data_IF_149112721976
#
_entry.id   IF_149112721976
#
_cell.length_a   1.000
_cell.length_b   1.000
_cell.length_c   1.000
_cell.angle_alpha   90.00
_cell.angle_beta   90.00
_cell.angle_gamma   90.00
#
_symmetry.space_group_name_H-M   'P 1'
#
loop_
_entity.id
_entity.type
_entity.pdbx_description
1 polymer ?
#
# COMPACT_ATOMS: atom_id res chain seq x y z
N UNK A 1 -38.65 -31.41 5.09
CA UNK A 1 -37.69 -30.57 3.80
C UNK A 1 -36.52 -29.82 4.50
N UNK A 2 -35.12 -30.73 4.64
CA UNK A 2 -34.26 -30.60 4.59
C UNK A 2 -33.02 -29.57 4.40
N UNK A 3 -32.98 -28.84 5.33
CA UNK A 3 -31.98 -27.34 5.32
C UNK A 3 -30.73 -28.20 5.21
N UNK A 4 -30.06 -28.66 3.96
CA UNK A 4 -28.75 -29.21 4.19
C UNK A 4 -28.57 -29.11 2.51
N UNK A 5 -28.19 -28.19 1.66
CA UNK A 5 -27.39 -27.46 0.96
C UNK A 5 -27.19 -25.91 0.46
N UNK A 6 -26.50 -24.95 1.57
CA UNK A 6 -26.24 -24.09 1.49
C UNK A 6 -25.26 -23.63 2.19
N UNK A 7 -24.43 -24.71 2.84
CA UNK A 7 -22.99 -24.11 3.69
C UNK A 7 -21.52 -24.91 2.45
N UNK A 8 -22.01 -25.64 2.01
CA UNK A 8 -20.62 -26.44 1.32
C UNK A 8 -20.41 -25.60 -0.08
N UNK A 9 -20.89 -24.58 -0.34
CA UNK A 9 -20.27 -23.41 -1.44
C UNK A 9 -19.48 -22.63 -1.21
N UNK A 10 -19.37 -22.25 0.41
CA UNK A 10 -17.89 -21.75 1.06
C UNK A 10 -17.20 -21.50 1.42
N UNK A 11 -17.10 -23.61 1.17
CA UNK A 11 -15.39 -24.05 1.68
C UNK A 11 -14.88 -24.03 0.19
N UNK A 12 -15.57 -23.81 -0.76
CA UNK A 12 -14.77 -24.02 -2.09
C UNK A 12 -13.98 -22.05 -2.64
N UNK A 13 -13.87 -21.38 -1.71
CA UNK A 13 -12.69 -20.47 -1.65
C UNK A 13 -11.57 -20.84 -1.40
N UNK A 14 -11.27 -21.92 -2.20
CA UNK A 14 -9.85 -22.25 -2.01
C UNK A 14 -9.12 -21.12 -2.50
N UNK A 15 -8.16 -20.69 -1.11
CA UNK A 15 -7.33 -19.83 -1.41
C UNK A 15 -5.94 -20.41 -2.09
N UNK A 16 -6.08 -20.07 -3.23
CA UNK A 16 -5.07 -20.74 -4.20
C UNK A 16 -4.06 -19.11 -3.86
N UNK A 17 -3.08 -19.09 -3.43
CA UNK A 17 -2.17 -18.14 -3.36
C UNK A 17 -1.34 -18.17 -5.12
N UNK A 18 -2.42 -17.35 -5.67
CA UNK A 18 -1.59 -17.27 -7.29
C UNK A 18 -0.42 -16.55 -7.00
N UNK A 19 0.80 -16.27 -7.81
CA UNK A 19 1.76 -15.53 -7.58
C UNK A 19 1.99 -14.70 -8.52
N UNK A 20 3.08 -13.59 -8.88
CA UNK A 20 3.03 -12.68 -10.35
C UNK A 20 3.25 -13.72 -11.72
N UNK A 21 3.43 -13.12 -12.45
CA UNK A 21 2.72 -13.65 -14.12
C UNK A 21 4.05 -13.31 -14.65
N UNK A 22 4.74 -14.22 -14.82
CA UNK A 22 6.37 -13.33 -15.44
C UNK A 22 6.27 -14.32 -17.05
N UNK A 23 7.05 -12.93 -17.54
CA UNK A 23 7.15 -13.16 -19.08
C UNK A 23 8.38 -12.83 -18.94
N UNK A 24 9.42 -13.89 -19.62
CA UNK A 24 10.73 -13.92 -20.06
C UNK A 24 10.93 -13.49 -21.39
N UNK A 25 12.01 -13.24 -21.58
CA UNK A 25 12.90 -13.19 -22.81
C UNK A 25 14.30 -13.70 -22.94
N UNK A 26 14.60 -14.25 -23.59
CA UNK A 26 16.17 -15.34 -24.07
C UNK A 26 16.99 -14.26 -25.29
N UNK A 27 17.74 -13.35 -25.02
CA UNK A 27 18.41 -12.69 -26.02
C UNK A 27 19.83 -13.90 -26.69
N UNK A 28 20.35 -14.87 -25.46
CA UNK A 28 21.37 -15.36 -25.71
C UNK A 28 21.04 -16.50 -24.77
N UNK A 29 20.83 -17.87 -25.19
CA UNK A 29 20.72 -19.58 -24.65
C UNK A 29 21.96 -19.77 -23.55
N UNK A 30 22.20 -19.79 -22.51
CA UNK A 30 22.97 -20.63 -21.47
C UNK A 30 22.49 -21.33 -20.81
N UNK A 31 23.21 -22.37 -20.51
CA UNK A 31 22.75 -23.33 -19.51
C UNK A 31 22.53 -22.60 -18.26
N UNK A 32 21.20 -23.02 -17.42
CA UNK A 32 21.06 -22.74 -16.15
C UNK A 32 22.38 -22.78 -15.07
N UNK A 33 22.61 -21.80 -14.40
CA UNK A 33 23.47 -21.60 -13.28
C UNK A 33 23.38 -22.25 -11.81
N UNK A 34 24.09 -23.16 -11.40
CA UNK A 34 23.97 -23.59 -10.01
C UNK A 34 23.04 -23.02 -9.26
N UNK A 35 21.93 -24.16 -8.89
CA UNK A 35 20.70 -22.76 -7.87
C UNK A 35 21.38 -21.92 -6.28
N UNK A 36 22.17 -22.41 -6.11
CA UNK A 36 23.35 -21.88 -4.99
C UNK A 36 23.99 -20.67 -5.54
N UNK A 37 24.02 -20.32 -6.80
CA UNK A 37 24.88 -19.34 -7.31
C UNK A 37 24.15 -17.71 -7.28
N UNK A 38 25.36 -16.93 -6.28
CA UNK A 38 25.21 -15.51 -6.14
C UNK A 38 24.58 -14.77 -6.87
N UNK A 39 23.29 -14.42 -7.15
CA UNK A 39 22.95 -13.01 -8.08
C UNK A 39 23.21 -11.99 -7.69
N UNK A 40 23.29 -10.94 -8.24
CA UNK A 40 23.88 -9.40 -7.72
C UNK A 40 22.68 -9.01 -8.61
N UNK A 41 21.51 -8.03 -7.28
CA UNK A 41 20.40 -6.96 -7.77
C UNK A 41 21.01 -6.08 -8.44
N UNK A 42 21.47 -5.08 -9.33
CA UNK A 42 21.69 -3.75 -9.68
C UNK A 42 19.71 -3.15 -9.58
N UNK A 43 20.10 -1.94 -9.08
CA UNK A 43 19.22 -1.15 -8.59
C UNK A 43 18.97 -0.17 -9.48
N UNK A 44 17.90 0.99 -9.95
CA UNK A 44 17.29 1.42 -11.29
C UNK A 44 18.89 2.67 -11.50
N UNK A 45 19.16 2.91 -10.43
CA UNK A 45 20.96 3.98 -10.79
C UNK A 45 22.09 3.52 -10.57
N UNK A 46 21.93 1.96 -10.46
CA UNK A 46 23.67 1.67 -10.63
C UNK A 46 23.54 1.10 -12.02
N UNK A 47 25.11 1.52 -12.34
CA UNK A 47 25.62 0.99 -13.75
C UNK A 47 25.15 -0.66 -14.07
N UNK A 48 25.42 -1.29 -15.06
CA UNK A 48 26.19 -2.52 -15.50
C UNK A 48 27.43 -2.39 -15.61
N UNK A 49 28.04 -3.75 -15.16
CA UNK A 49 29.46 -3.76 -15.43
C UNK A 49 29.75 -3.59 -17.37
N UNK A 50 31.00 -3.29 -17.63
CA UNK A 50 31.22 -2.60 -18.66
C UNK A 50 31.39 -4.22 -19.94
N UNK A 51 31.84 -5.25 -19.37
CA UNK A 51 31.92 -6.34 -19.58
C UNK A 51 30.89 -7.60 -19.67
N UNK A 52 29.85 -7.29 -19.02
CA UNK A 52 28.24 -8.16 -18.70
C UNK A 52 27.71 -8.08 -19.94
N UNK A 53 27.42 -9.38 -20.31
CA UNK A 53 26.91 -9.70 -21.32
C UNK A 53 25.71 -10.34 -21.06
N UNK A 54 24.52 -9.77 -21.99
CA UNK A 54 23.25 -9.66 -22.03
C UNK A 54 22.52 -11.04 -22.55
N UNK A 55 22.18 -11.49 -21.41
CA UNK A 55 21.26 -12.76 -21.45
C UNK A 55 19.89 -13.11 -21.84
N UNK A 56 19.16 -12.02 -21.57
CA UNK A 56 17.88 -11.65 -21.60
C UNK A 56 17.22 -10.93 -20.75
N UNK A 57 15.93 -10.65 -20.52
CA UNK A 57 14.65 -9.82 -19.28
C UNK A 57 13.89 -10.56 -19.26
N UNK A 58 13.62 -10.33 -17.91
CA UNK A 58 12.53 -10.82 -17.20
C UNK A 58 11.32 -9.42 -16.80
N UNK A 59 10.22 -10.09 -17.07
CA UNK A 59 8.89 -8.93 -16.63
C UNK A 59 8.11 -10.18 -15.90
N UNK A 60 7.87 -9.21 -14.03
CA UNK A 60 7.09 -9.82 -13.19
C UNK A 60 5.59 -8.48 -13.29
N UNK A 61 4.36 -9.12 -13.39
CA UNK A 61 3.31 -8.00 -13.61
C UNK A 61 2.09 -9.08 -12.80
N UNK A 62 1.09 -7.78 -12.03
CA UNK A 62 0.31 -8.73 -11.38
C UNK A 62 -1.00 -9.62 -11.99
N UNK A 63 -1.42 -10.70 -11.79
CA UNK A 63 -2.10 -11.33 -12.42
C UNK A 63 -3.57 -11.63 -12.32
N UNK A 64 -3.97 -10.15 -11.27
CA UNK A 64 -4.71 -9.81 -11.07
C UNK A 64 -5.63 -10.54 -9.37
N UNK A 65 -5.07 -11.40 -9.06
CA UNK A 65 -5.27 -12.35 -8.17
C UNK A 65 -4.40 -13.07 -7.20
N UNK A 66 -3.19 -11.71 -7.43
CA UNK A 66 -1.87 -12.41 -7.05
C UNK A 66 -1.99 -12.10 -5.25
N UNK A 67 -1.15 -13.17 -4.29
CA UNK A 67 -1.33 -12.63 -2.51
C UNK A 67 0.17 -11.99 -2.42
N UNK A 68 1.02 -12.70 -2.90
CA UNK A 68 2.64 -12.46 -2.84
C UNK A 68 2.58 -11.04 -3.59
N UNK A 69 2.82 -9.93 -3.15
CA UNK A 69 3.01 -8.87 -3.70
C UNK A 69 4.09 -8.16 -3.27
N UNK A 70 4.73 -8.39 -2.11
CA UNK A 70 5.93 -7.46 -1.71
C UNK A 70 7.05 -7.44 -2.25
N UNK A 71 8.01 -6.36 -2.64
CA UNK A 71 9.06 -6.39 -3.51
C UNK A 71 9.84 -7.40 -3.27
N UNK A 72 10.29 -7.95 -2.14
CA UNK A 72 11.43 -8.83 -1.95
C UNK A 72 11.35 -10.05 -2.67
N UNK A 73 9.96 -10.50 -2.25
CA UNK A 73 9.57 -11.55 -3.39
C UNK A 73 9.28 -11.38 -4.60
N UNK A 74 9.07 -10.20 -5.46
CA UNK A 74 9.57 -10.12 -6.44
C UNK A 74 10.79 -10.17 -7.88
N UNK A 75 11.65 -9.86 -6.75
CA UNK A 75 13.01 -9.78 -6.74
C UNK A 75 13.22 -11.09 -6.32
N UNK A 76 12.95 -11.78 -5.36
CA UNK A 76 13.32 -13.42 -5.26
C UNK A 76 12.89 -14.00 -6.54
N UNK A 77 12.04 -13.91 -7.36
CA UNK A 77 11.39 -14.81 -8.24
C UNK A 77 12.26 -14.38 -9.72
N UNK A 78 12.36 -12.59 -9.65
CA UNK A 78 13.67 -12.53 -10.62
C UNK A 78 14.66 -12.86 -11.27
N UNK A 79 15.23 -13.00 -9.70
CA UNK A 79 16.33 -13.86 -9.76
C UNK A 79 16.97 -15.54 -9.52
N UNK A 80 15.48 -15.87 -9.89
CA UNK A 80 14.98 -17.38 -9.56
C UNK A 80 15.69 -17.60 -11.37
N UNK A 81 14.60 -16.60 -12.26
CA UNK A 81 14.40 -16.68 -13.55
C UNK A 81 16.30 -15.92 -14.55
N UNK A 82 16.97 -15.60 -13.24
CA UNK A 82 18.20 -14.80 -13.73
C UNK A 82 19.44 -16.45 -14.00
N UNK A 83 19.00 -16.98 -12.86
CA UNK A 83 19.63 -18.45 -12.47
C UNK A 83 19.68 -18.85 -14.06
N UNK A 84 18.03 -19.59 -14.00
CA UNK A 84 17.50 -20.24 -15.20
C UNK A 84 18.01 -19.78 -16.70
N UNK A 85 18.59 -18.16 -16.94
CA UNK A 85 19.08 -17.77 -17.80
C UNK A 85 20.48 -17.72 -18.13
N UNK A 86 21.20 -18.29 -16.66
CA UNK A 86 22.32 -18.45 -16.91
C UNK A 86 22.75 -17.27 -16.78
N UNK A 87 22.60 -16.11 -15.89
CA UNK A 87 22.95 -14.61 -15.25
C UNK A 87 23.40 -14.65 -14.28
N UNK A 88 23.97 -13.91 -13.96
CA UNK A 88 24.24 -13.90 -12.48
C UNK A 88 24.20 -12.36 -11.83
N UNK A 89 23.71 -11.49 -12.88
CA UNK A 89 23.79 -10.24 -12.38
C UNK A 89 22.10 -9.90 -12.93
N UNK A 90 21.05 -9.02 -12.11
CA UNK A 90 19.42 -9.02 -12.11
C UNK A 90 19.38 -7.41 -11.99
N UNK A 91 19.51 -6.71 -13.26
CA UNK A 91 19.43 -5.18 -13.36
C UNK A 91 17.80 -4.89 -13.56
N UNK A 92 17.64 -3.69 -12.27
CA UNK A 92 15.70 -3.41 -12.25
C UNK A 92 16.09 -2.05 -13.16
N UNK A 93 15.57 -2.35 -14.54
CA UNK A 93 15.22 -1.39 -15.48
C UNK A 93 14.00 -0.81 -15.10
N UNK A 94 12.83 -1.11 -14.18
CA UNK A 94 11.43 -0.55 -14.01
C UNK A 94 11.08 -0.90 -12.99
N UNK A 95 10.53 -0.35 -12.21
CA UNK A 95 9.70 -0.67 -11.20
C UNK A 95 8.66 0.01 -11.13
N UNK A 96 7.50 -0.43 -10.85
CA UNK A 96 5.77 -0.14 -9.68
C UNK A 96 5.24 -0.48 -9.12
N UNK A 97 5.33 0.54 -8.14
CA UNK A 97 5.04 0.51 -6.81
C UNK A 97 3.26 -0.12 -7.07
N UNK A 98 2.68 -0.62 -5.87
CA UNK A 98 1.33 -0.39 -5.92
C UNK A 98 0.48 0.48 -6.00
N UNK A 99 -0.41 0.86 -7.60
CA UNK A 99 -0.97 1.67 -7.47
C UNK A 99 -3.09 0.99 -7.33
N UNK A 100 -3.69 1.83 -8.42
CA UNK A 100 -5.02 2.41 -8.21
C UNK A 100 -5.49 0.69 -8.75
N UNK A 101 -5.23 0.49 -9.56
CA UNK A 101 -5.42 -1.02 -10.44
C UNK A 101 -4.76 -2.47 -10.36
N UNK A 102 -3.55 -2.14 -9.04
CA UNK A 102 -2.69 -3.59 -9.03
C UNK A 102 -1.86 -3.44 -7.86
N UNK A 103 -2.44 -4.20 -6.38
CA UNK A 103 -2.14 -4.59 -4.70
C UNK A 103 -0.10 -4.80 -5.09
N UNK A 104 0.07 -5.25 -6.28
CA UNK A 104 1.20 -5.43 -6.00
C UNK A 104 2.61 -4.91 -7.06
N UNK A 105 3.66 -5.03 -6.36
CA UNK A 105 5.18 -4.56 -6.99
C UNK A 105 4.93 -5.12 -8.66
N UNK A 106 5.26 -4.61 -9.01
CA UNK A 106 5.41 -4.82 -10.56
C UNK A 106 7.10 -4.35 -11.75
N UNK A 107 7.90 -5.12 -12.28
CA UNK A 107 9.43 -5.03 -12.37
C UNK A 107 9.20 -5.28 -13.86
N UNK A 108 10.76 -4.58 -14.39
CA UNK A 108 11.49 -4.96 -15.96
C UNK A 108 12.42 -4.84 -15.22
N UNK A 109 13.31 -6.11 -15.48
CA UNK A 109 14.56 -6.37 -15.09
C UNK A 109 14.96 -7.01 -16.36
N UNK A 110 16.42 -6.67 -16.19
CA UNK A 110 17.70 -7.32 -17.49
C UNK A 110 18.52 -8.30 -17.34
N UNK A 111 18.99 -9.61 -17.54
CA UNK A 111 19.54 -10.62 -16.86
C UNK A 111 20.82 -10.19 -17.91
N UNK A 112 22.20 -9.97 -16.86
CA UNK A 112 23.43 -10.11 -17.71
C UNK A 112 23.94 -11.84 -16.86
N UNK A 113 25.37 -11.91 -17.47
CA UNK A 113 26.48 -12.31 -17.13
C UNK A 113 27.95 -11.85 -17.19
N UNK A 114 28.31 -12.01 -16.04
CA UNK A 114 30.06 -11.29 -16.10
C UNK A 114 31.04 -12.47 -15.31
N UNK A 115 31.99 -12.62 -15.74
CA UNK A 115 32.93 -13.41 -15.01
C UNK A 115 33.70 -12.91 -14.11
N UNK A 116 33.37 -11.57 -13.73
CA UNK A 116 34.23 -10.70 -12.41
C UNK A 116 33.29 -10.72 -11.00
N UNK A 117 33.78 -11.20 -10.63
CA UNK A 117 32.54 -10.97 -8.96
C UNK A 117 32.47 -9.76 -8.67
N UNK A 118 30.94 -10.25 -8.71
CA UNK A 118 29.87 -8.47 -8.24
C UNK A 118 30.40 -7.65 -7.64
N UNK A 119 30.47 -6.56 -7.67
CA UNK A 119 31.10 -5.51 -6.84
C UNK A 119 30.19 -4.77 -6.27
N UNK A 120 29.96 -5.21 -5.16
CA UNK A 120 29.08 -5.13 -3.95
C UNK A 120 28.97 -3.37 -3.56
N UNK A 121 28.25 -2.67 -4.48
CA UNK A 121 27.93 -0.83 -4.26
C UNK A 121 27.11 -0.72 -3.40
N UNK A 122 27.67 -1.37 -1.79
CA UNK A 122 27.08 -1.07 -1.07
C UNK A 122 28.09 -0.23 0.51
N UNK A 123 29.27 -0.09 -0.27
CA UNK A 123 30.59 0.35 1.19
C UNK A 123 30.09 1.77 0.40
N UNK A 124 29.71 2.95 0.86
CA UNK A 124 29.20 4.28 0.95
C UNK A 124 30.56 4.55 0.65
N UNK A 125 31.54 5.55 -0.20
CA UNK A 125 32.42 5.61 -0.97
C UNK A 125 32.90 6.67 0.48
N UNK A 126 33.61 6.59 1.60
CA UNK A 126 34.32 8.27 1.61
C UNK A 126 35.87 7.43 1.87
N UNK A 127 36.50 7.88 1.26
CA UNK A 127 38.23 7.84 1.38
C UNK A 127 39.34 6.91 0.87
N UNK A 128 39.68 7.73 -0.07
CA UNK A 128 40.68 6.71 -0.69
C UNK A 128 41.64 6.02 -0.53
N UNK A 129 42.33 4.91 -0.94
CA UNK A 129 43.57 4.20 -0.73
C UNK A 129 43.24 2.60 0.21
N UNK A 130 43.83 1.62 -0.72
CA UNK A 130 43.61 0.09 -0.04
C UNK A 130 43.27 -0.99 -0.87
N UNK A 131 43.61 -1.00 -2.08
CA UNK A 131 43.42 -2.58 -2.87
C UNK A 131 43.95 -3.48 -2.66
N UNK A 132 45.31 -3.25 -2.55
CA UNK A 132 45.99 -4.41 -2.57
C UNK A 132 46.65 -5.18 -1.13
N UNK A 133 45.75 -4.96 -0.36
CA UNK A 133 45.83 -6.10 1.15
C UNK A 133 44.42 -6.82 0.96
N UNK A 134 43.01 -6.93 0.54
CA UNK A 134 42.14 -7.65 0.71
C UNK A 134 41.68 -9.16 0.19
N UNK A 135 43.12 -9.05 -1.14
CA UNK A 135 42.93 -10.13 -1.76
C UNK A 135 43.21 -11.83 -0.94
N UNK A 136 43.79 -11.36 -0.08
CA UNK A 136 44.22 -12.91 0.91
C UNK A 136 42.96 -12.69 2.08
N UNK A 137 42.31 -12.24 2.66
CA UNK A 137 41.63 -12.06 3.57
C UNK A 137 40.46 -13.28 2.63
N UNK A 138 39.52 -12.69 1.63
CA UNK A 138 38.57 -13.50 1.19
C UNK A 138 38.72 -15.34 0.78
N UNK A 139 39.44 -15.56 0.81
CA UNK A 139 39.79 -17.02 0.76
C UNK A 139 39.36 -17.76 2.16
N UNK A 140 39.72 -17.13 3.31
CA UNK A 140 39.90 -17.92 4.83
C UNK A 140 38.25 -17.60 5.12
N UNK A 141 37.21 -16.72 4.61
CA UNK A 141 36.11 -16.68 4.90
C UNK A 141 34.68 -17.46 4.52
N UNK A 142 35.68 -18.81 4.07
CA UNK A 142 34.41 -19.41 2.93
C UNK A 142 33.94 -20.76 4.13
N UNK A 143 34.38 -20.63 4.95
CA UNK A 143 33.68 -21.64 5.69
C UNK A 143 32.88 -21.53 7.21
N UNK A 144 32.87 -20.39 7.38
CA UNK A 144 31.72 -19.90 8.58
C UNK A 144 30.62 -18.74 7.85
N UNK A 145 30.06 -19.27 6.94
CA UNK A 145 28.57 -18.71 6.70
C UNK A 145 27.52 -18.68 7.69
N UNK A 146 27.64 -17.92 8.73
CA UNK A 146 26.54 -17.81 9.40
C UNK A 146 25.88 -17.23 8.64
N UNK A 147 24.16 -17.56 8.77
CA UNK A 147 22.82 -16.31 7.33
C UNK A 147 23.06 -15.66 8.75
N UNK A 148 23.68 -14.77 8.22
CA UNK A 148 23.64 -12.87 8.81
C UNK A 148 22.15 -12.68 7.90
N UNK A 149 21.11 -12.33 8.39
CA UNK A 149 20.09 -12.10 7.93
C UNK A 149 20.01 -10.74 7.36
N UNK A 150 20.15 -11.08 5.39
CA UNK A 150 20.29 -9.40 4.62
C UNK A 150 18.75 -9.14 5.09
N UNK A 151 18.95 -7.74 6.19
CA UNK A 151 18.11 -7.11 6.29
C UNK A 151 17.73 -6.18 4.89
N UNK A 152 17.18 -6.73 3.99
CA UNK A 152 16.37 -6.30 2.74
C UNK A 152 15.67 -4.57 3.35
N UNK A 153 16.58 -4.06 2.47
CA UNK A 153 16.60 -2.90 2.46
C UNK A 153 15.04 -1.98 2.05
N UNK A 154 14.13 -3.03 2.12
CA UNK A 154 12.55 -2.63 1.59
C UNK A 154 11.53 -3.01 2.53
N UNK A 155 11.32 -2.52 3.40
CA UNK A 155 10.48 -2.39 4.68
C UNK A 155 10.10 -0.85 4.39
N UNK A 156 10.93 0.16 3.79
CA UNK A 156 10.41 1.27 3.75
C UNK A 156 9.47 1.35 2.87
N UNK A 157 8.14 1.38 3.83
CA UNK A 157 6.80 2.17 3.68
C UNK A 157 6.65 2.58 5.34
N UNK A 158 6.30 3.78 5.27
CA UNK A 158 5.81 4.51 6.75
C UNK A 158 4.80 3.94 7.56
N UNK A 159 5.18 2.84 7.99
CA UNK A 159 4.00 2.35 8.89
C UNK A 159 3.05 2.48 9.94
N UNK A 160 3.31 4.00 10.74
CA UNK A 160 2.45 4.86 11.39
C UNK A 160 1.88 6.07 10.87
N UNK A 161 0.73 6.35 10.65
CA UNK A 161 0.25 7.80 10.11
C UNK A 161 -0.51 8.46 11.22
N UNK A 162 -0.21 9.51 11.75
CA UNK A 162 -1.45 10.75 11.81
C UNK A 162 -2.12 11.65 10.84
N UNK A 163 -2.89 11.55 10.98
CA UNK A 163 -3.72 12.59 10.10
C UNK A 163 -4.81 13.28 10.78
N UNK A 164 -5.32 14.67 10.62
CA UNK A 164 -5.96 15.84 10.86
C UNK A 164 -6.49 15.64 10.12
N UNK A 165 -7.79 16.20 9.87
CA UNK A 165 -8.61 16.95 8.40
C UNK A 165 -9.57 17.54 8.70
N UNK A 166 -10.09 18.61 8.21
CA UNK A 166 -11.54 19.48 8.64
C UNK A 166 -12.16 19.59 7.08
N UNK A 167 -12.99 19.90 7.18
CA UNK A 167 -14.49 19.99 5.54
C UNK A 167 -15.79 20.29 6.35
N UNK A 168 -16.38 20.06 5.37
CA UNK A 168 -18.17 19.88 5.54
C UNK A 168 -18.46 18.39 5.33
N UNK A 169 -19.96 18.53 5.63
CA UNK A 169 -20.14 16.91 5.58
C UNK A 169 -21.96 17.68 5.34
N UNK A 170 -22.82 16.18 5.05
CA UNK A 170 -24.02 16.42 4.49
C UNK A 170 -24.83 15.20 4.77
N UNK A 171 -26.20 15.10 5.81
CA UNK A 171 -26.49 14.26 6.65
C UNK A 171 -27.97 13.75 5.65
N UNK A 172 -27.71 12.36 5.00
CA UNK A 172 -28.64 12.13 3.95
C UNK A 172 -29.96 11.23 4.41
N UNK A 173 -30.01 11.28 6.25
CA UNK A 173 -31.46 10.82 6.88
C UNK A 173 -32.70 11.40 6.34
N UNK A 174 -33.56 10.16 5.69
CA UNK A 174 -35.13 10.63 6.17
C UNK A 174 -36.02 11.37 6.64
N UNK A 175 -36.55 12.56 6.22
CA UNK A 175 -37.31 13.19 7.38
C UNK A 175 -38.48 12.29 7.21
N UNK A 176 -38.84 12.38 8.24
CA UNK A 176 -40.17 11.33 8.48
C UNK A 176 -41.32 12.65 8.40
N UNK A 177 -42.49 11.77 8.04
CA UNK A 177 -43.54 13.05 7.60
C UNK A 177 -44.77 13.63 7.86
N UNK A 178 -44.21 13.08 9.43
CA UNK A 178 -45.71 13.49 10.60
C UNK A 178 -44.73 14.67 11.00
N UNK A 179 -43.67 15.01 10.72
CA UNK A 179 -43.43 16.09 11.01
C UNK A 179 -43.76 17.58 10.72
N UNK A 180 -44.11 18.65 11.35
CA UNK A 180 -44.26 19.74 11.07
C UNK A 180 -43.87 20.45 9.55
N UNK A 181 -44.80 21.14 8.88
CA UNK A 181 -43.64 22.08 7.57
C UNK A 181 -42.42 23.16 7.96
N UNK A 182 -42.82 23.67 9.18
CA UNK A 182 -41.65 24.08 10.01
C UNK A 182 -40.46 23.50 10.72
N UNK A 183 -40.41 22.29 11.17
CA UNK A 183 -39.73 21.09 11.65
C UNK A 183 -38.55 20.42 10.26
N UNK A 184 -39.60 20.45 9.30
CA UNK A 184 -38.99 19.97 8.08
C UNK A 184 -37.94 21.49 7.34
N UNK A 185 -38.04 22.52 7.47
CA UNK A 185 -37.30 23.38 7.02
C UNK A 185 -35.76 23.67 7.95
N UNK A 186 -36.16 23.87 9.57
CA UNK A 186 -35.19 23.08 10.54
C UNK A 186 -34.41 21.79 10.36
N UNK A 187 -35.13 21.24 10.50
CA UNK A 187 -34.50 19.69 10.12
C UNK A 187 -32.92 19.50 8.78
N UNK A 188 -33.43 20.32 7.51
CA UNK A 188 -33.04 20.63 6.44
C UNK A 188 -31.59 21.49 6.86
N UNK A 189 -31.36 22.36 7.78
CA UNK A 189 -30.30 23.33 8.02
C UNK A 189 -29.59 22.50 8.70
N UNK A 190 -30.04 21.53 9.82
CA UNK A 190 -29.06 20.47 10.61
C UNK A 190 -28.58 19.40 9.78
N UNK A 191 -28.24 19.48 8.25
CA UNK A 191 -28.08 18.74 7.65
C UNK A 191 -26.34 18.75 6.68
N UNK A 192 -26.00 19.80 7.07
CA UNK A 192 -24.95 20.31 6.46
C UNK A 192 -24.38 20.80 7.74
N UNK A 193 -22.87 20.62 7.62
CA UNK A 193 -22.13 20.96 8.86
C UNK A 193 -20.87 21.10 8.67
N UNK A 194 -19.29 21.39 9.28
CA UNK A 194 -18.62 21.39 9.47
C UNK A 194 -18.10 20.12 10.01
N UNK A 195 -17.22 19.22 9.44
CA UNK A 195 -16.73 18.09 9.84
C UNK A 195 -14.69 17.70 10.42
N UNK A 196 -14.79 17.49 11.53
CA UNK A 196 -13.36 17.91 11.90
C UNK A 196 -12.88 16.18 12.10
N UNK A 197 -11.79 15.29 11.78
CA UNK A 197 -11.43 14.14 11.39
C UNK A 197 -9.75 14.05 12.12
N UNK A 198 -9.41 13.34 13.19
CA UNK A 198 -8.53 12.70 13.52
C UNK A 198 -8.27 11.47 13.76
N UNK A 199 -6.90 10.91 12.88
CA UNK A 199 -6.90 9.16 13.09
C UNK A 199 -5.29 8.85 13.15
N UNK A 200 -5.49 7.73 14.12
CA UNK A 200 -4.27 6.91 13.55
C UNK A 200 -3.87 5.73 13.08
N UNK A 201 -3.17 5.51 12.48
CA UNK A 201 -3.25 4.41 11.35
C UNK A 201 -1.89 4.01 11.72
N UNK A 202 -2.28 1.97 11.55
CA UNK A 202 -0.75 1.56 11.46
C UNK A 202 -1.18 0.57 10.41
N UNK A 203 -0.21 0.39 9.59
CA UNK A 203 0.39 0.03 8.32
C UNK A 203 1.09 -1.46 8.20
N UNK A 204 0.20 -2.58 8.38
CA UNK A 204 0.42 -4.20 8.34
C UNK A 204 1.23 -4.57 7.37
N UNK A 205 1.04 -3.56 5.86
CA UNK A 205 1.63 -3.53 4.50
C UNK A 205 1.67 -2.26 4.04
N UNK A 206 2.47 -1.87 2.94
CA UNK A 206 2.66 -0.87 2.29
C UNK A 206 1.30 -0.40 1.64
N UNK A 207 0.18 -1.43 1.44
CA UNK A 207 -1.49 -1.14 0.85
C UNK A 207 -2.48 -0.95 1.59
N UNK A 208 -2.31 -1.77 3.24
CA UNK A 208 -3.29 -1.82 3.88
C UNK A 208 -3.13 -1.87 5.72
N UNK A 209 -3.75 -1.28 6.15
CA UNK A 209 -3.52 -0.68 7.83
C UNK A 209 -5.03 -1.11 8.50
N UNK A 210 -4.45 -1.08 9.63
CA UNK A 210 -5.84 -0.57 11.02
C UNK A 210 -5.38 1.07 11.30
N UNK A 211 -6.61 1.28 11.56
CA UNK A 211 -6.72 2.40 12.15
C UNK A 211 -7.77 3.04 13.34
N UNK A 212 -7.35 3.90 14.14
CA UNK A 212 -8.63 4.31 15.18
C UNK A 212 -8.70 5.83 14.90
N UNK A 213 -9.95 5.66 14.40
CA UNK A 213 -10.41 7.21 13.78
C UNK A 213 -11.41 8.02 14.88
N UNK A 214 -11.60 9.18 14.96
CA UNK A 214 -12.42 10.23 15.46
C UNK A 214 -12.89 10.85 13.96
N UNK A 215 -14.42 11.14 14.57
CA UNK A 215 -15.01 12.22 13.35
C UNK A 215 -15.48 12.97 14.38
N UNK A 216 -15.90 14.31 14.29
CA UNK A 216 -16.70 15.33 14.95
C UNK A 216 -17.42 16.31 13.86
N UNK A 217 -18.45 15.74 13.43
CA UNK A 217 -19.24 16.72 12.24
C UNK A 217 -20.38 17.81 13.60
N UNK A 218 -20.33 19.45 13.42
CA UNK A 218 -20.52 20.26 14.38
C UNK A 218 -21.62 20.92 12.58
N UNK A 219 -22.60 20.85 13.40
CA UNK A 219 -23.96 22.00 12.64
C UNK A 219 -24.89 22.27 13.61
N UNK A 220 -25.17 24.14 12.99
CA UNK A 220 -25.92 24.93 13.67
C UNK A 220 -27.02 25.33 12.94
N UNK A 221 -28.41 25.19 13.55
CA UNK A 221 -29.64 25.72 13.25
C UNK A 221 -30.70 26.36 13.86
N UNK A 222 -30.86 27.56 13.33
CA UNK A 222 -31.93 28.51 13.74
C UNK A 222 -32.87 28.77 13.37
N UNK A 223 -34.49 28.65 13.36
CA UNK A 223 -35.27 28.74 12.81
C UNK A 223 -36.36 29.91 13.80
N UNK A 224 -36.51 30.75 13.22
CA UNK A 224 -37.65 31.88 14.04
C UNK A 224 -39.05 31.92 13.18
N UNK A 225 -40.02 31.93 14.67
CA UNK A 225 -41.73 31.50 14.38
C UNK A 225 -42.11 33.09 14.76
N UNK A 226 -43.32 33.53 13.95
CA UNK A 226 -44.11 34.12 14.77
C UNK A 226 -45.62 33.35 15.73
N UNK A 227 -45.28 34.00 16.53
CA UNK A 227 -46.85 32.72 17.15
C UNK A 227 -47.44 34.23 17.73
N UNK A 228 -48.75 33.85 17.52
CA UNK A 228 -49.86 35.33 17.82
C UNK A 228 -49.82 35.17 19.69
N UNK A 229 -50.00 36.00 19.92
CA UNK A 229 -49.54 36.43 21.73
C UNK A 229 -51.01 37.43 22.10
N UNK A 230 -51.39 37.77 23.06
CA UNK A 230 -52.80 38.57 23.45
C UNK A 230 -52.55 40.12 23.45
N UNK A 231 -51.04 40.49 22.84
CA UNK A 231 -50.87 41.93 22.50
C UNK A 231 -50.36 41.94 21.28
N UNK A 232 -50.30 41.06 20.33
CA UNK A 232 -49.92 40.56 18.92
C UNK A 232 -49.26 39.64 18.44
N UNK A 233 -48.02 39.54 17.95
CA UNK A 233 -47.58 38.21 17.44
C UNK A 233 -46.16 38.69 17.87
N UNK A 234 -45.53 37.46 18.78
CA UNK A 234 -44.44 36.75 19.01
C UNK A 234 -43.21 36.34 18.67
N UNK A 235 -41.73 36.94 18.47
CA UNK A 235 -41.31 36.07 17.39
C UNK A 235 -40.38 34.85 18.55
N UNK A 236 -40.56 34.01 18.31
CA UNK A 236 -39.74 32.55 18.93
C UNK A 236 -38.61 32.14 18.32
N UNK A 237 -37.66 32.42 18.57
CA UNK A 237 -36.49 32.11 18.16
C UNK A 237 -35.88 30.24 18.61
N UNK A 238 -35.64 29.19 17.98
CA UNK A 238 -35.54 28.52 18.44
C UNK A 238 -34.06 28.04 17.69
N UNK A 239 -33.03 27.87 18.41
CA UNK A 239 -31.46 27.37 17.77
C UNK A 239 -31.14 26.25 18.77
N UNK A 240 -30.85 25.44 17.56
CA UNK A 240 -30.17 24.01 17.82
C UNK A 240 -28.87 24.18 17.38
N UNK A 241 -27.69 23.67 18.29
CA UNK A 241 -26.63 23.10 17.88
C UNK A 241 -26.27 21.56 18.33
N UNK A 242 -25.84 20.85 16.95
CA UNK A 242 -25.81 19.41 16.67
C UNK A 242 -24.43 19.38 16.45
N UNK A 243 -23.46 18.39 17.26
CA UNK A 243 -22.39 17.61 17.51
C UNK A 243 -22.63 16.31 17.43
N UNK A 244 -21.89 15.81 16.39
CA UNK A 244 -21.90 13.90 16.57
C UNK A 244 -20.34 13.81 16.35
N UNK A 245 -20.26 12.65 16.88
CA UNK A 245 -18.61 12.22 17.43
C UNK A 245 -19.35 10.98 17.07
N UNK A 246 -18.31 10.42 16.32
CA UNK A 246 -17.81 8.72 15.91
C UNK A 246 -16.47 8.76 16.16
N UNK A 247 -16.68 7.30 16.78
CA UNK A 247 -15.36 6.68 17.71
C UNK A 247 -15.21 5.35 16.73
N UNK A 248 -14.13 4.45 16.28
CA UNK A 248 -14.27 3.16 16.31
C UNK A 248 -12.61 3.15 15.15
N UNK A 249 -12.51 1.69 15.56
CA UNK A 249 -11.66 0.92 14.50
C UNK A 249 -12.10 1.22 13.13
N UNK A 250 -10.94 1.20 11.95
CA UNK A 250 -11.10 1.14 10.52
C UNK A 250 -10.10 0.48 10.34
N UNK A 251 -10.40 -0.30 8.77
CA UNK A 251 -9.45 -0.89 8.25
C UNK A 251 -9.32 -0.07 6.74
N UNK A 252 -7.86 0.22 6.23
CA UNK A 252 -7.63 1.81 5.61
C UNK A 252 -6.91 0.63 4.95
N UNK A 253 -7.34 1.07 3.09
CA UNK A 253 -6.62 0.82 1.85
C UNK A 253 -5.98 2.04 1.38
N UNK A 254 -4.71 1.60 1.04
CA UNK A 254 -4.14 2.71 0.65
C UNK A 254 -3.34 2.59 -1.10
N UNK A 255 -3.54 3.38 -1.73
CA UNK A 255 -3.62 3.00 -3.35
C UNK A 255 -2.27 4.00 -3.62
N UNK A 256 -1.21 4.31 -4.35
CA UNK A 256 -0.62 5.19 -4.72
C UNK A 256 -0.64 5.60 -6.39
N UNK A 257 -0.21 7.05 -6.80
CA UNK A 257 -0.27 6.78 -7.86
C UNK A 257 0.97 6.20 -8.65
N UNK A 258 0.99 6.32 -10.18
CA UNK A 258 1.64 5.77 -10.64
C UNK A 258 3.26 6.27 -10.70
N UNK A 259 3.32 7.21 -10.40
CA UNK A 259 4.94 8.46 -9.84
C UNK A 259 5.15 8.04 -8.73
N UNK A 260 4.46 7.59 -7.34
CA UNK A 260 4.67 7.46 -5.87
C UNK A 260 4.69 8.44 -5.11
N UNK A 261 4.22 9.82 -5.96
CA UNK A 261 4.31 11.01 -4.98
C UNK A 261 2.61 11.29 -4.36
N UNK A 262 1.82 10.76 -4.43
CA UNK A 262 0.30 10.86 -4.81
C UNK A 262 -0.07 9.49 -3.82
N UNK A 263 -1.03 9.39 -2.99
CA UNK A 263 -1.88 8.61 -2.50
C UNK A 263 -3.11 8.67 -2.07
N UNK A 264 -4.18 7.75 -2.52
CA UNK A 264 -5.23 7.64 -2.72
C UNK A 264 -6.00 6.89 -1.11
N UNK A 265 -6.22 7.22 -0.38
CA UNK A 265 -6.97 6.89 0.87
C UNK A 265 -8.23 6.11 0.89
N UNK A 266 -9.07 4.86 1.59
CA UNK A 266 -9.72 4.49 1.48
C UNK A 266 -10.08 3.77 2.81
N UNK A 267 -10.88 4.14 3.48
CA UNK A 267 -11.20 3.19 4.86
C UNK A 267 -12.64 2.92 5.15
N UNK A 268 -12.86 1.62 5.71
CA UNK A 268 -14.34 1.41 6.09
C UNK A 268 -13.99 0.63 7.53
N UNK A 269 -15.36 1.17 8.52
CA UNK A 269 -14.84 1.20 9.67
C UNK A 269 -16.43 0.79 10.04
N UNK A 270 -16.81 0.36 11.59
CA UNK A 270 -17.55 0.30 12.53
C UNK A 270 -17.21 0.98 13.64
N UNK A 271 -18.16 1.92 13.99
CA UNK A 271 -17.86 2.40 15.21
C UNK A 271 -19.11 2.94 16.15
N UNK A 272 -18.47 3.86 17.44
CA UNK A 272 -19.84 4.56 18.25
C UNK A 272 -19.58 5.77 17.74
N UNK A 273 -21.36 6.32 17.49
CA UNK A 273 -21.58 7.34 17.40
C UNK A 273 -22.51 7.61 18.14
N UNK A 274 -22.53 9.34 18.34
CA UNK A 274 -23.04 9.86 19.45
C UNK A 274 -23.51 11.57 19.29
#
# INVERSE_FOLDING_TARGET
>A
MQFKLTLTLLSAVLLNACSPAITKRITQYANPLPDTTPVTVLYLDEPVPENAKEMGSVKLTDSGFTTKCRYDYVIEQATIEAIQMGGNILKITKHRKPDLWSSCHRIEARVFYSNQPPVYAHAKSDSAGIADEYSSLMAAESSTYSKEEVISPFDDYQKFRLSFNGGFGYRVNKIHKDLSTLDRQHVKKIKFGGVFNADATYFIRENRGIALKYSLHSASASSSNRAPSSTGYNTITMEDDVYIHYVGPNYVFRLFNSSGKGSFIASIGLGYMA
#
